data_IF_693083599973
#
_entry.id   IF_693083599973
#
_cell.length_a   1.000
_cell.length_b   1.000
_cell.length_c   1.000
_cell.angle_alpha   90.00
_cell.angle_beta   90.00
_cell.angle_gamma   90.00
#
_symmetry.space_group_name_H-M   'P 1'
#
loop_
_entity.id
_entity.type
_entity.pdbx_description
1 polymer ?
#
# COMPACT_ATOMS: atom_id res chain seq x y z
N UNK A 1 11.48 -8.99 -18.52
CA UNK A 1 12.43 -9.04 -17.52
C UNK A 1 11.69 -7.17 -16.98
N UNK A 2 11.09 -7.56 -15.79
CA UNK A 2 10.09 -6.84 -15.08
C UNK A 2 10.33 -7.08 -13.81
N UNK A 3 10.74 -5.32 -13.16
CA UNK A 3 10.85 -5.11 -11.91
C UNK A 3 10.11 -3.99 -11.32
N UNK A 4 9.61 -4.48 -9.93
CA UNK A 4 8.43 -3.84 -9.09
C UNK A 4 9.16 -2.85 -8.41
N UNK A 5 8.49 -1.39 -9.09
CA UNK A 5 8.50 -0.26 -8.27
C UNK A 5 8.77 -0.55 -6.50
N UNK A 6 9.71 0.71 -5.95
CA UNK A 6 9.68 0.75 -4.80
C UNK A 6 7.79 0.81 -4.08
N UNK A 7 7.38 1.75 -4.48
CA UNK A 7 5.66 2.14 -4.41
C UNK A 7 4.86 0.63 -4.67
N UNK A 8 5.22 -0.09 -5.47
CA UNK A 8 4.57 -1.73 -5.83
C UNK A 8 5.05 -2.22 -5.21
N UNK A 9 6.10 -2.60 -4.39
CA UNK A 9 7.16 -2.88 -3.39
C UNK A 9 5.90 -3.02 -1.68
N UNK A 10 5.30 -1.68 -1.69
CA UNK A 10 5.57 -1.04 -0.60
C UNK A 10 3.80 -1.49 -0.52
N UNK A 11 3.26 -1.40 -1.69
CA UNK A 11 2.15 -1.38 -1.76
C UNK A 11 1.75 -3.45 -1.22
N UNK A 12 2.49 -4.13 -1.28
CA UNK A 12 2.64 -5.46 -0.81
C UNK A 12 2.76 -5.56 0.39
N UNK A 13 3.06 -4.61 1.02
CA UNK A 13 3.34 -4.73 2.65
C UNK A 13 1.78 -4.94 3.61
N UNK A 14 1.02 -4.30 3.36
CA UNK A 14 -0.09 -4.30 3.35
C UNK A 14 -0.99 -5.92 3.62
N UNK A 15 -0.76 -6.91 2.23
CA UNK A 15 -0.93 -7.85 2.37
C UNK A 15 -0.14 -9.33 2.84
N UNK A 16 1.31 -9.15 2.68
CA UNK A 16 2.40 -9.72 2.97
C UNK A 16 3.75 -8.81 3.56
N UNK A 17 3.29 -8.47 4.82
CA UNK A 17 4.38 -7.48 5.74
C UNK A 17 5.53 -8.07 5.59
N UNK A 18 5.95 -9.61 5.71
CA UNK A 18 7.29 -9.96 5.97
C UNK A 18 7.45 -10.83 4.77
N UNK A 19 6.70 -10.66 3.61
CA UNK A 19 7.45 -10.82 2.14
C UNK A 19 9.20 -10.12 1.79
N UNK A 20 9.84 -10.79 1.46
CA UNK A 20 11.15 -10.56 0.50
C UNK A 20 10.90 -10.09 -0.82
N UNK A 21 11.23 -9.15 -1.52
CA UNK A 21 11.14 -9.05 -3.18
C UNK A 21 12.42 -8.99 -3.29
N UNK A 22 13.58 -10.13 -4.03
CA UNK A 22 14.63 -10.21 -4.68
C UNK A 22 14.13 -9.68 -6.12
N UNK A 23 15.69 -8.95 -5.95
CA UNK A 23 16.29 -8.25 -7.47
C UNK A 23 17.17 -9.39 -8.07
N UNK A 24 16.76 -9.65 -9.51
CA UNK A 24 17.78 -11.05 -10.23
C UNK A 24 18.01 -10.24 -11.32
N UNK A 25 19.00 -10.26 -11.61
CA UNK A 25 19.63 -9.93 -12.80
C UNK A 25 21.58 -10.62 -13.28
N UNK A 26 21.09 -11.30 -14.46
CA UNK A 26 22.10 -12.16 -14.68
C UNK A 26 22.31 -13.21 -14.00
N UNK A 27 21.17 -13.94 -13.34
CA UNK A 27 20.68 -15.18 -12.89
C UNK A 27 21.37 -14.57 -11.21
N UNK A 28 21.75 -13.38 -10.89
CA UNK A 28 22.70 -13.02 -9.79
C UNK A 28 21.49 -12.31 -8.89
N UNK A 29 21.72 -12.68 -7.62
CA UNK A 29 20.82 -11.61 -6.89
C UNK A 29 21.02 -9.99 -6.65
N UNK A 30 21.00 -9.04 -6.81
CA UNK A 30 21.78 -7.95 -7.15
C UNK A 30 21.06 -7.22 -6.14
N UNK A 31 19.64 -7.20 -5.40
CA UNK A 31 19.34 -6.61 -4.62
C UNK A 31 18.39 -7.46 -3.78
N UNK A 32 18.48 -6.94 -2.65
CA UNK A 32 16.45 -7.67 -1.65
C UNK A 32 16.18 -6.85 -0.62
N UNK A 33 15.08 -6.19 -0.91
CA UNK A 33 14.08 -5.66 -0.61
C UNK A 33 13.09 -6.05 -0.09
N UNK A 34 12.64 -5.30 1.41
CA UNK A 34 11.27 -5.54 2.26
C UNK A 34 10.71 -4.85 2.13
N UNK A 35 8.90 -5.45 1.80
CA UNK A 35 7.68 -4.37 1.85
C UNK A 35 8.00 -3.28 2.87
N UNK A 36 8.37 -1.85 2.60
CA UNK A 36 7.96 -1.07 4.17
C UNK A 36 6.57 -0.55 3.94
N UNK A 37 6.07 -0.83 5.17
CA UNK A 37 4.71 0.14 5.10
C UNK A 37 4.65 1.14 4.58
N UNK A 38 3.92 1.64 3.50
CA UNK A 38 3.81 3.03 3.07
C UNK A 38 2.70 3.93 3.98
N UNK A 39 3.37 4.89 4.31
CA UNK A 39 2.90 6.35 5.03
C UNK A 39 1.04 6.70 4.65
N UNK A 40 1.09 6.14 2.82
CA UNK A 40 -0.32 6.28 2.18
C UNK A 40 -0.36 5.39 1.17
N UNK A 41 -1.64 4.79 1.21
CA UNK A 41 -2.14 3.86 -0.10
C UNK A 41 -2.93 4.51 -0.83
N UNK A 42 -2.65 4.20 -2.28
CA UNK A 42 -3.39 4.77 -2.90
C UNK A 42 -4.18 4.27 -4.45
N UNK A 43 -5.47 4.39 -4.65
CA UNK A 43 -6.16 3.28 -6.01
C UNK A 43 -6.27 2.09 -5.37
N UNK A 44 -6.12 1.09 -4.85
CA UNK A 44 -5.80 -0.06 -4.16
C UNK A 44 -7.13 0.04 -3.16
N UNK A 45 -7.40 0.35 -2.56
CA UNK A 45 -8.38 0.33 -1.31
C UNK A 45 -9.72 1.38 -1.82
N UNK A 46 -10.89 0.78 -1.42
CA UNK A 46 -12.09 0.92 -1.40
C UNK A 46 -13.24 1.57 -0.09
N UNK A 47 -13.25 2.87 -0.01
CA UNK A 47 -13.82 3.12 1.50
C UNK A 47 -14.83 2.42 1.73
N UNK A 48 -15.02 1.86 3.28
CA UNK A 48 -16.46 0.85 3.61
C UNK A 48 -17.11 2.27 3.88
N UNK A 49 -17.20 3.32 4.25
CA UNK A 49 -18.03 4.59 4.02
C UNK A 49 -18.99 4.41 2.95
N UNK A 50 -19.91 4.15 2.92
CA UNK A 50 -20.41 4.32 1.61
C UNK A 50 -21.14 5.54 1.33
N UNK A 51 -21.05 6.76 2.20
CA UNK A 51 -21.32 8.25 2.18
C UNK A 51 -20.20 8.43 1.59
N UNK A 52 -19.18 8.14 1.50
CA UNK A 52 -17.76 8.72 1.08
C UNK A 52 -17.84 9.36 -0.59
N UNK A 53 -17.58 10.29 -0.22
CA UNK A 53 -17.03 11.48 -2.17
C UNK A 53 -16.84 10.47 -3.03
N UNK A 54 -15.17 9.47 -2.71
CA UNK A 54 -15.02 8.96 -3.06
C UNK A 54 -15.85 7.68 -4.10
N UNK A 55 -16.85 7.13 -3.62
CA UNK A 55 -17.30 6.71 -4.83
C UNK A 55 -18.19 7.01 -5.56
N UNK A 56 -18.38 8.44 -5.47
CA UNK A 56 -19.58 9.29 -6.52
C UNK A 56 -18.42 9.93 -7.34
N UNK A 57 -17.27 10.20 -7.18
CA UNK A 57 -16.46 11.25 -7.83
C UNK A 57 -14.89 10.41 -8.70
N UNK A 58 -15.10 10.80 -9.60
CA UNK A 58 -13.35 10.51 -10.64
C UNK A 58 -12.16 10.10 -9.50
N UNK A 59 -12.62 9.78 -8.53
CA UNK A 59 -10.98 10.25 -7.71
C UNK A 59 -10.04 9.34 -7.47
N UNK A 60 -9.00 9.56 -7.08
CA UNK A 60 -8.41 7.91 -6.41
C UNK A 60 -8.48 8.24 -4.87
N UNK A 61 -8.98 6.44 -4.66
CA UNK A 61 -8.87 6.49 -3.24
C UNK A 61 -7.88 6.86 -2.27
N UNK A 62 -7.37 7.33 -1.48
CA UNK A 62 -6.44 7.55 -0.88
C UNK A 62 -6.16 7.49 1.06
N UNK A 63 -5.47 6.56 1.49
CA UNK A 63 -5.58 5.75 2.70
C UNK A 63 -4.31 6.51 3.49
N UNK A 64 -4.47 7.24 4.61
CA UNK A 64 -3.34 6.80 5.80
C UNK A 64 -2.80 5.54 6.35
N UNK A 65 -1.62 5.40 6.46
CA UNK A 65 -1.57 4.30 7.14
C UNK A 65 -1.28 4.80 8.39
N UNK A 66 -1.86 4.32 9.98
CA UNK A 66 -0.79 4.18 11.26
C UNK A 66 -0.82 2.91 11.84
N UNK A 67 0.19 2.53 11.84
CA UNK A 67 0.66 1.60 12.92
C UNK A 67 0.48 1.37 14.01
N UNK A 68 -0.92 0.97 14.76
CA UNK A 68 -0.96 0.68 16.10
C UNK A 68 -0.07 -0.63 16.36
N UNK A 69 -0.20 -0.92 17.64
CA UNK A 69 0.71 -2.00 18.50
C UNK A 69 0.44 -3.48 17.59
N UNK A 70 -1.09 -3.72 17.63
CA UNK A 70 -1.40 -4.67 17.49
C UNK A 70 -2.28 -4.70 16.11
N UNK A 71 -2.28 -3.62 15.41
CA UNK A 71 -3.45 -3.36 14.27
C UNK A 71 -3.04 -2.15 13.51
N UNK A 72 -3.65 -2.24 12.12
CA UNK A 72 -3.02 -1.51 10.56
C UNK A 72 -4.67 -0.32 11.03
N UNK A 73 -4.18 0.89 11.26
CA UNK A 73 -5.46 1.51 11.08
C UNK A 73 -5.23 2.85 9.53
N UNK A 74 -6.36 2.53 8.68
CA UNK A 74 -6.36 3.19 7.51
C UNK A 74 -7.56 4.09 7.55
N UNK A 75 -6.66 5.78 7.71
CA UNK A 75 -7.57 6.59 7.21
C UNK A 75 -7.95 7.57 6.48
N UNK A 76 -9.10 7.43 5.65
CA UNK A 76 -9.38 7.78 4.62
C UNK A 76 -9.40 9.65 4.38
N UNK A 77 -8.73 9.90 3.36
CA UNK A 77 -8.42 11.43 3.10
C UNK A 77 -9.77 12.05 3.16
N UNK A 78 -11.08 11.68 2.18
CA UNK A 78 -11.70 12.29 2.19
C UNK A 78 -12.98 12.01 3.27
N UNK A 79 -13.86 11.16 3.82
CA UNK A 79 -14.43 11.11 4.89
C UNK A 79 -13.76 11.63 5.90
N UNK A 80 -12.37 11.20 5.73
CA UNK A 80 -11.63 11.19 7.45
C UNK A 80 -12.27 10.55 8.52
N UNK A 81 -12.61 9.23 7.91
CA UNK A 81 -12.69 8.23 8.86
C UNK A 81 -11.83 7.17 8.83
N UNK A 82 -11.37 6.66 10.21
CA UNK A 82 -10.53 5.29 10.58
C UNK A 82 -11.41 4.27 10.55
#
# INVERSE_FOLDING_TARGET
NTFLTDEQVNQLSLYAPEATVNRIDDYEVVGKSRPSLPERIESVLVCPNSNCISHAEPVNSSFAVKKRADDIALKCKYCEKE
#
